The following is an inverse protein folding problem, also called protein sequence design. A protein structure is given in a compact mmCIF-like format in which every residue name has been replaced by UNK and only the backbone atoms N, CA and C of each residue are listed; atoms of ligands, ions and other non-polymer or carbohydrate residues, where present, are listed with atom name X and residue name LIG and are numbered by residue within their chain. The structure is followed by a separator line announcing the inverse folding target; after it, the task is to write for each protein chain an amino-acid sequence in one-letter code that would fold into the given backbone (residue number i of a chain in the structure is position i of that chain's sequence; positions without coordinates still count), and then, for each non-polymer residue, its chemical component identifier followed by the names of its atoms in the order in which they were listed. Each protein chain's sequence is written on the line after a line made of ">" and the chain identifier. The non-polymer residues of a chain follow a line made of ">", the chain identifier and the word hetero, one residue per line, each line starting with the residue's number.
data_IF_226379227463
#
_entry.id   IF_226379227463
#
_cell.length_a   1.000
_cell.length_b   1.000
_cell.length_c   1.000
_cell.angle_alpha   90.00
_cell.angle_beta   90.00
_cell.angle_gamma   90.00
#
_symmetry.space_group_name_H-M   'P 1'
#
loop_
_entity.id
_entity.type
_entity.pdbx_description
1 polymer ?
#
# COMPACT_ATOMS: atom_id res chain seq x y z
N UNK A 1 19.08 3.12 -5.66
CA UNK A 1 18.40 2.17 -6.47
C UNK A 1 18.79 1.75 -7.47
N UNK A 2 19.80 0.28 -7.36
CA UNK A 2 20.29 -0.42 -8.69
C UNK A 2 19.16 -1.30 -8.91
N UNK A 3 19.19 -1.64 -10.69
CA UNK A 3 18.56 -2.32 -11.35
C UNK A 3 18.91 -3.65 -11.16
N UNK A 4 20.36 -3.68 -11.54
CA UNK A 4 20.39 -5.10 -10.67
C UNK A 4 19.91 -5.75 -9.44
N UNK A 5 19.79 -5.09 -8.67
CA UNK A 5 19.04 -5.60 -6.92
C UNK A 5 17.72 -6.04 -7.87
N UNK A 6 16.85 -5.18 -8.06
CA UNK A 6 15.49 -5.47 -9.17
C UNK A 6 15.53 -6.52 -9.37
N UNK A 7 16.26 -6.97 -10.66
CA UNK A 7 16.41 -8.07 -11.39
C UNK A 7 16.49 -9.62 -10.70
N UNK A 8 17.35 -9.09 -9.65
CA UNK A 8 17.98 -10.45 -9.15
C UNK A 8 16.73 -10.92 -7.90
N UNK A 9 15.65 -9.72 -7.89
CA UNK A 9 15.05 -10.22 -6.70
C UNK A 9 13.32 -10.47 -7.43
N UNK A 10 13.63 -10.50 -9.03
CA UNK A 10 12.28 -10.25 -9.89
C UNK A 10 11.39 -9.44 -8.97
N UNK A 11 11.85 -8.13 -8.89
CA UNK A 11 11.34 -6.94 -8.18
C UNK A 11 11.05 -5.48 -8.87
N UNK A 12 9.74 -5.05 -9.45
CA UNK A 12 9.83 -3.76 -10.46
C UNK A 12 9.77 -2.64 -9.15
N UNK A 13 10.22 -1.58 -9.02
CA UNK A 13 9.63 -0.14 -8.38
C UNK A 13 9.24 0.49 -9.31
N UNK A 14 7.60 1.02 -8.69
CA UNK A 14 6.86 2.03 -9.18
C UNK A 14 7.24 3.47 -8.66
N UNK A 15 7.03 4.81 -8.80
CA UNK A 15 6.63 5.83 -8.14
C UNK A 15 5.29 6.15 -7.77
N UNK A 16 4.64 5.69 -8.42
CA UNK A 16 3.34 6.04 -8.81
C UNK A 16 2.59 5.36 -7.29
N UNK A 17 2.19 5.74 -6.13
CA UNK A 17 1.60 4.46 -5.45
C UNK A 17 0.05 4.17 -5.77
N UNK A 18 -0.49 4.84 -6.71
CA UNK A 18 -2.15 4.72 -7.36
C UNK A 18 -1.99 3.71 -8.30
N UNK A 19 -0.76 3.70 -9.32
CA UNK A 19 -0.14 2.29 -9.82
C UNK A 19 0.06 0.91 -9.05
N UNK A 20 0.50 1.26 -8.32
CA UNK A 20 1.12 -0.38 -7.06
C UNK A 20 -0.41 -0.67 -6.94
N UNK A 21 -1.31 0.01 -6.34
CA UNK A 21 -2.76 -0.24 -5.67
C UNK A 21 -3.57 -0.72 -6.59
N UNK A 22 -3.63 -0.29 -7.82
CA UNK A 22 -4.79 -0.78 -8.54
C UNK A 22 -4.31 -1.78 -9.57
N UNK A 23 -2.80 -2.43 -9.19
CA UNK A 23 -2.67 -3.37 -10.18
C UNK A 23 -1.87 -4.63 -9.39
N UNK A 24 -2.19 -4.40 -7.99
CA UNK A 24 -1.72 -5.19 -6.66
C UNK A 24 -2.84 -6.33 -6.00
N UNK A 25 -2.71 -7.73 -6.56
CA UNK A 25 -3.81 -8.37 -5.46
C UNK A 25 -3.47 -8.74 -4.01
N UNK A 26 -2.19 -8.35 -3.81
CA UNK A 26 -1.92 -8.01 -2.40
C UNK A 26 -1.42 -7.25 -1.98
N UNK A 27 -1.06 -6.52 -0.96
CA UNK A 27 -0.69 -5.14 -0.82
C UNK A 27 -0.11 -5.73 0.80
N UNK A 28 1.27 -5.03 1.23
CA UNK A 28 1.67 -5.47 2.47
C UNK A 28 2.84 -3.97 2.50
N UNK A 29 2.31 -3.32 3.40
CA UNK A 29 2.77 -2.07 3.92
C UNK A 29 4.02 -2.42 4.94
N UNK A 30 5.16 -1.86 4.74
CA UNK A 30 6.53 -2.17 5.53
C UNK A 30 6.95 -0.52 5.80
N UNK A 31 6.51 0.56 5.89
CA UNK A 31 6.79 1.69 6.20
C UNK A 31 7.07 2.26 8.02
N UNK A 32 8.24 3.08 8.18
CA UNK A 32 8.46 3.48 9.47
C UNK A 32 6.72 4.41 9.59
N UNK A 33 6.48 4.52 11.04
CA UNK A 33 5.33 5.49 11.66
C UNK A 33 6.05 6.93 11.20
N UNK A 34 6.02 8.07 10.42
CA UNK A 34 6.85 9.16 10.21
C UNK A 34 5.58 10.30 9.74
N UNK A 35 5.47 11.88 10.08
CA UNK A 35 4.74 12.21 9.82
C UNK A 35 4.09 11.95 8.16
N UNK A 36 5.36 12.23 7.50
CA UNK A 36 4.86 12.05 6.19
C UNK A 36 3.90 10.30 6.08
N UNK A 37 4.30 9.32 6.36
CA UNK A 37 3.48 8.56 6.31
C UNK A 37 2.66 8.44 7.21
N UNK A 38 2.22 8.91 8.19
CA UNK A 38 0.62 8.91 8.72
C UNK A 38 -0.60 8.93 7.94
N UNK A 39 -1.42 8.06 8.04
CA UNK A 39 -2.26 7.75 7.01
C UNK A 39 -2.04 7.84 5.76
N UNK A 40 -1.22 7.22 5.48
CA UNK A 40 -0.37 7.14 4.09
C UNK A 40 -1.74 5.97 3.19
N UNK A 41 -2.78 5.46 3.94
CA UNK A 41 -3.73 4.38 3.51
C UNK A 41 -4.92 4.50 3.93
N UNK A 42 -5.55 5.44 3.11
CA UNK A 42 -7.01 6.34 4.11
C UNK A 42 -8.06 5.71 2.72
N UNK A 43 -9.34 5.89 2.87
CA UNK A 43 -10.16 5.62 1.96
C UNK A 43 -10.05 5.42 0.51
N UNK A 44 -9.34 6.73 -0.26
CA UNK A 44 -8.80 7.13 -1.65
C UNK A 44 -8.11 5.81 -2.07
N UNK A 45 -6.85 5.61 -1.45
CA UNK A 45 -6.31 5.07 -1.52
C UNK A 45 -6.78 3.11 -1.64
N UNK A 46 -7.84 2.94 -0.56
CA UNK A 46 -8.73 1.72 -0.78
C UNK A 46 -9.00 1.84 -2.01
N UNK A 47 -10.07 2.81 -2.46
CA UNK A 47 -10.63 2.63 -3.73
C UNK A 47 -10.12 3.01 -5.11
N UNK A 48 -9.20 2.53 -5.10
CA UNK A 48 -8.36 2.25 -6.35
C UNK A 48 -7.39 0.65 -6.17
N UNK A 49 -7.95 0.42 -5.08
CA UNK A 49 -7.66 -1.36 -5.15
C UNK A 49 -8.44 -2.23 -5.48
N UNK A 50 -7.86 -3.40 -6.02
CA UNK A 50 -9.15 -4.32 -6.66
C UNK A 50 -9.97 -4.76 -5.47
N UNK A 51 -11.39 -4.51 -5.74
CA UNK A 51 -12.20 -5.31 -4.84
C UNK A 51 -11.82 -6.82 -4.14
N UNK A 52 -11.16 -7.60 -5.51
CA UNK A 52 -10.47 -8.83 -4.30
C UNK A 52 -9.25 -8.52 -3.63
N UNK A 53 -8.57 -7.19 -3.46
CA UNK A 53 -7.20 -7.28 -3.03
C UNK A 53 -7.28 -7.58 -1.63
N UNK A 54 -6.05 -7.96 -0.95
CA UNK A 54 -5.89 -8.33 0.28
C UNK A 54 -4.57 -7.36 0.45
N UNK A 55 -5.22 -6.68 1.67
CA UNK A 55 -4.84 -5.55 2.17
C UNK A 55 -4.03 -6.13 3.89
N UNK A 56 -2.60 -5.76 3.93
CA UNK A 56 -1.74 -6.20 4.49
C UNK A 56 -1.03 -5.28 5.85
N UNK A 57 -1.11 -4.69 6.93
CA UNK A 57 -0.65 -3.68 7.73
C UNK A 57 0.30 -4.95 8.83
N UNK A 58 1.42 -4.78 9.08
CA UNK A 58 2.34 -5.05 10.32
C UNK A 58 2.99 -4.74 10.24
N UNK A 59 2.60 -2.93 10.43
CA UNK A 59 3.96 -2.12 10.35
C UNK A 59 3.23 -1.08 11.74
N UNK A 60 2.73 0.12 11.48
CA UNK A 60 2.12 0.84 12.51
C UNK A 60 0.86 0.71 12.54
N UNK A 61 -0.43 1.17 13.22
CA UNK A 61 -1.81 1.41 12.91
C UNK A 61 -1.71 2.97 12.42
N UNK A 62 -1.47 3.60 12.57
CA UNK A 62 -1.72 4.97 12.15
C UNK A 62 -1.24 5.43 11.18
N UNK A 63 -0.64 4.01 9.95
CA UNK A 63 -0.54 4.54 8.94
C UNK A 63 -0.88 4.48 7.84
N UNK A 64 -2.26 3.76 8.40
CA UNK A 64 -3.46 3.24 7.83
C UNK A 64 -4.68 4.10 8.77
N UNK A 65 -5.60 4.97 7.78
CA UNK A 65 -6.49 5.98 8.62
C UNK A 65 -8.15 4.78 8.39
N UNK A 66 -8.14 4.48 9.54
CA UNK A 66 -8.91 3.30 9.96
C UNK A 66 -10.46 3.71 9.58
N UNK A 67 -10.78 4.86 9.23
CA UNK A 67 -11.96 5.46 9.10
C UNK A 67 -12.13 5.01 7.69
N UNK A 68 -11.13 4.91 6.46
CA UNK A 68 -11.30 4.34 5.40
C UNK A 68 -11.59 2.53 5.75
N UNK A 69 -11.06 2.12 6.36
CA UNK A 69 -11.64 0.43 6.23
C UNK A 69 -13.42 -0.09 6.69
N UNK A 70 -14.09 0.75 6.97
CA UNK A 70 -14.92 1.03 7.45
C UNK A 70 -15.87 0.78 6.07
N UNK A 71 -15.72 1.77 5.57
CA UNK A 71 -16.40 1.94 4.15
C UNK A 71 -16.35 0.78 2.86
N UNK A 72 -15.32 0.10 3.00
CA UNK A 72 -14.56 -0.93 1.95
C UNK A 72 -15.20 -2.33 2.39
N UNK A 73 -15.20 -2.44 3.70
CA UNK A 73 -15.62 -3.88 4.29
C UNK A 73 -17.59 -4.06 4.25
N UNK A 74 -18.60 -2.88 3.94
CA UNK A 74 -19.77 -2.97 4.12
C UNK A 74 -20.54 -2.57 2.82
#
# INVERSE_FOLDING_TARGET
>A
RSEEEERQLSVEYTPELAKLLSSADFISVHVPLLPQTRHLIGAAEFALMKPTAVFINTSRGPVVDQSGIMNILT
#
